data_IF_234575185683
#
_entry.id   IF_234575185683
#
_cell.length_a   1.000
_cell.length_b   1.000
_cell.length_c   1.000
_cell.angle_alpha   90.00
_cell.angle_beta   90.00
_cell.angle_gamma   90.00
#
_symmetry.space_group_name_H-M   'P 1'
#
loop_
_entity.id
_entity.type
_entity.pdbx_description
1 polymer ?
#
# COMPACT_ATOMS: atom_id res chain seq x y z
N UNK A 1 22.34 -16.03 2.34
CA UNK A 1 21.30 -16.04 2.56
C UNK A 1 20.36 -16.68 1.23
N UNK A 2 20.45 -18.00 0.68
CA UNK A 2 19.24 -18.23 -0.54
C UNK A 2 17.77 -17.39 -0.21
N UNK A 3 17.35 -16.85 -1.33
CA UNK A 3 15.99 -16.75 -1.18
C UNK A 3 15.21 -17.40 -0.69
N UNK A 4 13.51 -17.21 -0.45
CA UNK A 4 12.81 -18.01 0.11
C UNK A 4 11.89 -18.80 -1.45
N UNK A 5 12.05 -20.27 -0.91
CA UNK A 5 11.62 -21.29 -2.33
C UNK A 5 9.81 -20.58 -2.60
N UNK A 6 9.93 -20.09 -4.19
CA UNK A 6 8.59 -19.96 -5.09
C UNK A 6 7.32 -20.18 -4.68
N UNK A 7 7.28 -21.39 -3.74
CA UNK A 7 6.09 -22.10 -3.70
C UNK A 7 5.27 -21.07 -2.49
N UNK A 8 5.61 -20.02 -1.77
CA UNK A 8 4.91 -19.44 -0.95
C UNK A 8 4.36 -18.32 -1.62
N UNK A 9 4.63 -17.79 -2.90
CA UNK A 9 3.42 -16.92 -3.44
C UNK A 9 2.20 -16.91 -3.84
N UNK A 10 1.26 -18.49 -4.04
CA UNK A 10 0.64 -18.74 -4.40
C UNK A 10 -1.11 -18.73 -3.06
N UNK A 11 -0.50 -18.02 -1.55
CA UNK A 11 -1.49 -17.94 -0.70
C UNK A 11 -1.64 -16.66 -0.23
N UNK A 12 -0.67 -15.32 -0.47
CA UNK A 12 -0.47 -14.00 -0.29
C UNK A 12 -1.78 -13.76 -0.51
N UNK A 13 -2.70 -13.30 0.34
CA UNK A 13 -3.94 -12.15 0.15
C UNK A 13 -3.27 -11.34 -1.25
N UNK A 14 -4.19 -11.13 -2.09
CA UNK A 14 -3.87 -9.66 -3.18
C UNK A 14 -3.89 -8.57 -2.68
N UNK A 15 -3.92 -8.33 -1.61
CA UNK A 15 -3.88 -6.80 -0.95
C UNK A 15 -3.36 -7.68 0.64
N UNK A 16 -1.95 -7.73 0.83
CA UNK A 16 -1.42 -7.84 2.38
C UNK A 16 -0.49 -7.09 3.16
N UNK A 17 -0.60 -6.18 4.28
CA UNK A 17 0.47 -6.10 5.05
C UNK A 17 1.80 -7.00 5.48
N UNK A 18 2.70 -7.17 5.48
CA UNK A 18 3.52 -8.08 6.15
C UNK A 18 5.23 -7.40 6.68
N UNK A 19 5.46 -8.49 7.54
CA UNK A 19 6.73 -8.03 8.07
C UNK A 19 6.91 -6.69 8.33
N UNK A 20 6.09 -6.25 9.35
CA UNK A 20 6.07 -4.98 10.22
C UNK A 20 6.39 -4.94 11.56
N UNK A 21 7.77 -4.07 11.37
CA UNK A 21 8.84 -4.06 12.30
C UNK A 21 8.78 -2.45 12.61
N UNK A 22 8.81 -2.35 13.79
CA UNK A 22 8.74 -1.38 14.75
C UNK A 22 9.79 -1.11 15.73
N UNK A 23 10.87 -0.06 15.19
CA UNK A 23 11.89 0.35 16.19
C UNK A 23 11.77 1.73 16.88
N UNK A 24 11.82 1.80 18.11
CA UNK A 24 10.73 3.03 18.35
C UNK A 24 10.27 3.95 17.43
N UNK A 25 10.37 5.10 16.86
CA UNK A 25 9.24 5.68 16.31
C UNK A 25 9.33 5.47 14.90
N UNK A 26 10.07 4.61 14.08
CA UNK A 26 10.31 4.07 12.93
C UNK A 26 9.62 2.82 12.63
N UNK A 27 8.13 2.60 11.90
CA UNK A 27 8.05 1.16 11.28
C UNK A 27 8.45 1.20 10.32
N UNK A 28 8.26 0.05 9.22
CA UNK A 28 8.80 -0.51 8.35
C UNK A 28 8.44 -1.51 7.78
N UNK A 29 6.89 -1.48 7.07
CA UNK A 29 6.23 -2.95 6.53
C UNK A 29 6.50 -3.21 4.56
N UNK A 30 6.14 -4.55 4.40
CA UNK A 30 6.17 -4.79 3.09
C UNK A 30 4.21 -4.79 3.11
N UNK A 31 4.08 -3.88 1.64
CA UNK A 31 2.82 -3.97 1.35
C UNK A 31 2.35 -4.34 0.00
N UNK A 32 1.71 -5.62 -0.20
CA UNK A 32 1.78 -6.27 -1.44
C UNK A 32 0.49 -5.95 -1.84
N UNK A 33 0.43 -5.52 -3.09
CA UNK A 33 -0.34 -5.17 -4.20
C UNK A 33 -0.81 -6.12 -5.21
N UNK A 34 -1.52 -6.72 -5.16
CA UNK A 34 -1.68 -7.58 -6.43
C UNK A 34 -2.16 -7.16 -7.43
N UNK A 35 -3.54 -8.28 -7.69
CA UNK A 35 -3.76 -7.76 -9.33
C UNK A 35 -4.59 -6.49 -9.93
N UNK A 36 -3.89 -5.37 -10.27
CA UNK A 36 -4.19 -4.18 -10.36
C UNK A 36 -4.68 -3.64 -11.55
N UNK A 37 -4.39 -4.44 -12.70
CA UNK A 37 -5.48 -4.38 -13.93
C UNK A 37 -6.78 -3.92 -14.55
N UNK A 38 -7.53 -4.40 -13.27
CA UNK A 38 -9.18 -4.52 -13.51
C UNK A 38 -9.50 -2.93 -12.93
N UNK A 39 -8.58 -2.85 -12.48
CA UNK A 39 -9.15 -0.99 -11.99
C UNK A 39 -8.43 0.16 -13.02
N UNK A 40 -9.85 1.29 -12.85
CA UNK A 40 -9.78 2.01 -13.98
C UNK A 40 -8.85 3.66 -12.94
N UNK A 41 -8.99 4.53 -14.23
CA UNK A 41 -8.31 5.60 -13.49
C UNK A 41 -9.38 6.27 -12.38
N UNK A 42 -8.19 6.76 -10.93
CA UNK A 42 -8.99 7.21 -10.34
C UNK A 42 -9.59 5.98 -9.10
N UNK A 43 -9.52 5.04 -9.41
CA UNK A 43 -9.33 4.08 -8.56
C UNK A 43 -8.50 3.61 -7.77
N UNK A 44 -8.55 3.16 -6.04
CA UNK A 44 -7.36 2.80 -5.36
C UNK A 44 -7.24 2.00 -4.77
N UNK A 45 -6.33 1.30 -4.48
CA UNK A 45 -5.97 0.04 -3.02
C UNK A 45 -5.65 0.51 -2.22
N UNK A 46 -6.24 0.04 -1.14
CA UNK A 46 -6.44 0.77 0.51
C UNK A 46 -5.10 -0.39 0.96
N UNK A 47 -3.86 -0.24 1.89
CA UNK A 47 -3.00 -1.04 2.85
C UNK A 47 -4.38 -1.55 4.20
N UNK A 48 -3.84 -2.47 4.64
CA UNK A 48 -4.41 -2.37 6.01
C UNK A 48 -4.03 -1.28 6.36
N UNK A 49 -4.57 -1.17 8.18
CA UNK A 49 -3.85 -0.06 8.42
C UNK A 49 -2.76 -0.43 9.19
N UNK A 50 -1.49 0.63 9.92
CA UNK A 50 0.12 0.16 9.98
C UNK A 50 0.31 1.34 11.08
N UNK A 51 0.00 0.70 12.79
CA UNK A 51 0.76 1.66 13.26
C UNK A 51 1.60 1.88 13.67
N UNK A 52 2.32 3.48 13.08
CA UNK A 52 4.12 3.85 13.13
C UNK A 52 3.47 5.05 13.93
N UNK A 53 4.55 5.58 15.45
CA UNK A 53 5.12 6.63 15.66
C UNK A 53 3.58 6.75 16.63
N UNK A 54 3.05 6.05 17.23
CA UNK A 54 1.30 6.05 17.99
C UNK A 54 -0.18 6.40 17.26
N UNK A 55 0.26 6.39 15.96
CA UNK A 55 -0.58 6.83 14.90
C UNK A 55 -0.90 5.44 14.34
N UNK A 56 -2.40 5.74 13.45
CA UNK A 56 -2.65 4.31 12.28
C UNK A 56 -2.50 4.60 11.16
N UNK A 57 -2.06 4.64 9.94
CA UNK A 57 -1.51 4.85 9.24
C UNK A 57 -2.19 3.84 7.81
N UNK A 58 -2.52 4.65 6.74
CA UNK A 58 -3.27 3.83 6.03
C UNK A 58 -2.20 4.21 4.62
N UNK A 59 -2.10 3.36 3.34
CA UNK A 59 -1.40 3.38 2.15
C UNK A 59 -2.40 3.36 1.36
N UNK A 60 -2.52 4.44 0.08
CA UNK A 60 -3.88 4.34 -0.67
C UNK A 60 -2.57 4.34 -1.80
N UNK A 61 -3.00 3.69 -3.03
CA UNK A 61 -1.98 3.25 -4.32
C UNK A 61 -2.90 3.45 -5.28
N UNK A 62 -3.18 4.23 -6.42
CA UNK A 62 -4.04 4.47 -7.70
C UNK A 62 -3.07 4.08 -8.67
N UNK A 63 -3.01 2.76 -9.23
CA UNK A 63 -1.84 2.52 -10.02
C UNK A 63 -2.32 2.88 -11.22
N UNK A 64 -3.29 3.41 -11.74
CA UNK A 64 -3.59 4.29 -12.79
C UNK A 64 -3.61 5.17 -12.50
N UNK A 65 -3.18 6.33 -11.58
CA UNK A 65 -3.12 7.85 -11.38
C UNK A 65 -4.30 8.30 -10.86
N UNK A 66 -4.33 9.07 -9.50
CA UNK A 66 -5.68 10.18 -9.06
C UNK A 66 -6.09 11.16 -10.06
N UNK A 67 -4.86 12.17 -10.15
CA UNK A 67 -5.08 13.31 -10.92
C UNK A 67 -4.57 13.41 -12.18
N UNK A 68 -3.77 12.59 -12.67
CA UNK A 68 -3.11 12.20 -13.42
C UNK A 68 -3.07 10.38 -13.66
N UNK A 69 -3.38 10.15 -15.32
CA UNK A 69 -3.59 9.09 -15.49
C UNK A 69 -2.46 8.46 -16.14
N UNK A 70 -1.10 9.39 -16.40
CA UNK A 70 0.05 8.80 -16.89
C UNK A 70 1.07 8.43 -15.63
N UNK A 71 0.80 8.62 -14.44
CA UNK A 71 1.61 8.51 -13.20
C UNK A 71 0.90 7.63 -12.45
N UNK A 72 1.30 6.86 -11.51
CA UNK A 72 0.60 6.19 -10.59
C UNK A 72 1.26 6.83 -9.36
N UNK A 73 0.01 6.99 -8.30
CA UNK A 73 0.43 7.71 -7.09
C UNK A 73 0.05 6.52 -5.87
N UNK A 74 0.68 7.12 -4.65
CA UNK A 74 0.89 6.77 -3.35
C UNK A 74 0.81 7.55 -2.47
N UNK A 75 -0.36 7.26 -1.27
CA UNK A 75 -0.19 8.44 -0.75
C UNK A 75 0.08 7.00 1.20
N UNK A 76 0.33 8.60 2.00
CA UNK A 76 0.40 7.90 3.39
C UNK A 76 -0.58 8.40 3.84
N UNK A 77 -1.61 8.05 4.89
CA UNK A 77 -2.51 9.06 5.20
C UNK A 77 -2.89 8.35 6.54
N UNK A 78 -3.26 9.07 7.96
CA UNK A 78 -3.34 8.96 9.13
C UNK A 78 -4.54 8.79 9.02
N UNK A 79 -5.19 8.29 9.61
CA UNK A 79 -6.58 7.84 9.96
C UNK A 79 -7.25 8.82 10.68
N UNK A 80 -6.63 9.16 11.65
CA UNK A 80 -7.01 10.33 12.80
C UNK A 80 -7.35 11.73 12.64
N UNK A 81 -6.73 11.72 11.29
CA UNK A 81 -6.41 13.23 10.40
C UNK A 81 -7.49 13.35 9.41
N UNK A 82 -7.48 11.89 8.96
CA UNK A 82 -9.20 11.76 8.06
C UNK A 82 -10.07 11.78 8.42
N UNK A 83 -10.46 11.66 10.07
CA UNK A 83 -11.34 11.71 10.40
C UNK A 83 -11.68 12.82 11.16
N UNK A 84 -10.68 13.62 11.62
CA UNK A 84 -10.87 14.78 11.99
C UNK A 84 -11.78 15.86 11.22
N UNK A 85 -12.77 16.08 12.44
CA UNK A 85 -13.85 17.20 12.10
C UNK A 85 -13.27 18.58 11.79
N UNK A 86 -12.30 18.91 12.99
CA UNK A 86 -11.72 19.87 13.55
C UNK A 86 -12.58 20.49 14.32
N UNK A 87 -11.87 21.79 14.56
CA UNK A 87 -12.61 22.51 16.06
C UNK A 87 -14.00 23.20 14.95
N UNK A 88 -14.79 22.70 15.69
CA UNK A 88 -16.38 24.13 15.00
C UNK A 88 -16.41 24.96 15.12
N UNK A 89 -15.77 25.78 16.05
CA UNK A 89 -15.48 27.22 16.61
C UNK A 89 -14.52 27.91 16.49
N UNK A 90 -13.42 26.78 16.04
CA UNK A 90 -12.14 27.33 15.47
C UNK A 90 -11.57 26.70 14.01
N UNK A 91 -12.02 26.75 13.27
CA UNK A 91 -11.57 26.34 11.95
C UNK A 91 -10.39 26.15 11.38
N UNK A 92 -9.20 26.85 11.94
CA UNK A 92 -7.96 27.03 11.85
C UNK A 92 -7.22 26.61 13.25
N UNK A 93 -7.52 25.60 13.91
CA UNK A 93 -7.02 25.07 15.44
C UNK A 93 -6.86 23.76 14.74
N UNK A 94 -5.59 23.54 14.33
CA UNK A 94 -5.30 22.12 14.53
C UNK A 94 -5.46 20.80 16.00
N UNK A 95 -6.51 19.94 15.52
CA UNK A 95 -7.05 19.25 16.74
C UNK A 95 -6.18 18.12 16.58
N UNK A 96 -5.60 17.41 15.45
CA UNK A 96 -4.67 16.66 15.06
C UNK A 96 -3.90 16.09 14.41
N UNK A 97 -2.74 16.01 15.30
CA UNK A 97 -0.98 16.11 14.72
C UNK A 97 -0.73 14.40 14.80
N UNK A 98 -0.57 14.21 13.01
CA UNK A 98 0.54 12.99 13.20
C UNK A 98 1.54 13.23 11.78
N UNK A 99 3.23 13.47 12.27
CA UNK A 99 4.06 13.58 11.76
C UNK A 99 4.53 12.39 11.23
N UNK A 100 4.93 11.80 10.16
CA UNK A 100 5.67 10.61 9.63
C UNK A 100 6.15 11.15 8.30
N UNK A 101 7.70 10.48 8.04
CA UNK A 101 8.76 10.57 7.15
C UNK A 101 8.48 9.63 6.03
N UNK A 102 7.97 9.18 4.86
CA UNK A 102 7.50 7.91 3.99
C UNK A 102 8.50 7.90 3.51
N UNK A 103 9.14 6.45 3.55
CA UNK A 103 9.97 6.23 2.28
C UNK A 103 9.69 5.37 1.73
N UNK A 104 9.25 5.20 0.65
CA UNK A 104 8.71 4.45 -0.89
C UNK A 104 9.80 4.02 -1.65
N UNK A 105 9.82 2.45 -1.45
CA UNK A 105 10.23 1.60 -2.42
C UNK A 105 9.85 0.76 -3.05
N UNK A 106 9.84 0.65 -4.60
CA UNK A 106 9.51 -0.20 -5.33
C UNK A 106 9.97 -1.09 -6.08
N UNK A 107 9.50 -2.22 -5.94
CA UNK A 107 10.17 -3.81 -6.53
C UNK A 107 9.54 -4.36 -7.92
N UNK A 108 9.29 -4.23 -8.95
CA UNK A 108 7.93 -4.34 -9.93
C UNK A 108 8.67 -5.91 -10.14
N UNK A 109 7.72 -7.31 -9.65
CA UNK A 109 7.94 -8.48 -9.98
C UNK A 109 7.04 -8.60 -11.23
N UNK A 110 8.66 -9.78 -11.80
CA UNK A 110 7.57 -9.91 -12.87
C UNK A 110 6.36 -11.05 -12.90
N UNK A 111 5.75 -10.44 -13.97
CA UNK A 111 4.66 -11.10 -14.05
C UNK A 111 4.69 -12.90 -14.54
N UNK A 112 4.64 -13.47 -13.40
CA UNK A 112 4.51 -14.70 -13.20
C UNK A 112 3.61 -15.64 -13.97
N UNK A 113 3.82 -15.65 -15.21
CA UNK A 113 2.88 -15.79 -16.32
C UNK A 113 3.25 -17.48 -16.12
N UNK A 114 2.51 -18.06 -15.28
CA UNK A 114 2.44 -19.26 -14.95
C UNK A 114 2.44 -20.47 -15.91
N UNK A 115 3.28 -21.20 -16.47
CA UNK A 115 3.91 -21.57 -17.74
C UNK A 115 3.14 -22.32 -18.56
N UNK A 116 2.77 -21.81 -19.64
CA UNK A 116 2.21 -22.51 -20.55
C UNK A 116 2.62 -23.68 -20.65
N UNK A 117 1.32 -24.37 -20.03
CA UNK A 117 0.68 -25.65 -20.24
C UNK A 117 1.05 -26.29 -21.85
N UNK A 118 1.83 -27.04 -22.40
CA UNK A 118 1.81 -27.20 -23.36
C UNK A 118 0.63 -27.43 -24.65
N UNK A 119 -0.05 -26.72 -25.45
CA UNK A 119 -0.90 -26.71 -26.00
C UNK A 119 -0.05 -27.79 -27.46
N UNK A 120 -0.35 -28.83 -27.27
CA UNK A 120 -0.42 -30.31 -27.68
C UNK A 120 -0.91 -29.93 -29.19
N UNK A 121 -0.53 -29.46 -30.12
CA UNK A 121 -0.56 -29.31 -31.68
C UNK A 121 -1.48 -30.94 -32.14
N UNK A 122 -2.67 -30.73 -33.16
CA UNK A 122 -3.51 -31.60 -33.20
C UNK A 122 -2.54 -32.80 -34.55
#
# INVERSE_FOLDING_TARGET
>A
MPPPPAAMLHSRPWNSVSNVVSEGDRTTFTWCVGRVKPLSFGDPVYSKPVRAGGSEWKMVYFPKGFTDPDYASVYATSIKCELDEGDPQNPDRITERAFATVKVSMTPQPADFGGAKDRAAP
#
